data_IF_803938658519
#
_entry.id   IF_803938658519
#
_cell.length_a   1.000
_cell.length_b   1.000
_cell.length_c   1.000
_cell.angle_alpha   90.00
_cell.angle_beta   90.00
_cell.angle_gamma   90.00
#
_symmetry.space_group_name_H-M   'P 1'
#
loop_
_entity.id
_entity.type
_entity.pdbx_description
1 polymer ?
#
# COMPACT_ATOMS: atom_id res chain seq x y z
N UNK A 1 9.77 15.84 -30.09
CA UNK A 1 10.42 16.05 -28.77
C UNK A 1 9.48 16.30 -27.85
N UNK A 2 9.24 17.61 -28.36
CA UNK A 2 8.06 18.63 -27.65
C UNK A 2 6.69 18.15 -27.09
N UNK A 3 5.92 17.63 -28.37
CA UNK A 3 4.22 17.22 -27.59
C UNK A 3 4.29 15.95 -26.68
N UNK A 4 5.41 15.28 -26.98
CA UNK A 4 5.19 13.74 -26.03
C UNK A 4 5.61 14.63 -24.51
N UNK A 5 6.48 15.20 -24.44
CA UNK A 5 6.57 16.11 -23.27
C UNK A 5 6.29 17.13 -22.92
N UNK A 6 5.38 17.83 -23.34
CA UNK A 6 4.02 18.88 -23.50
C UNK A 6 2.80 17.77 -22.46
N UNK A 7 2.54 17.04 -23.12
CA UNK A 7 1.83 15.93 -22.82
C UNK A 7 1.45 14.98 -21.37
N UNK A 8 3.03 14.87 -21.23
CA UNK A 8 3.65 14.60 -19.69
C UNK A 8 3.29 15.15 -18.93
N UNK A 9 3.92 16.78 -19.26
CA UNK A 9 3.77 17.81 -18.56
C UNK A 9 2.40 18.38 -18.08
N UNK A 10 1.44 18.26 -19.00
CA UNK A 10 -0.38 18.33 -18.65
C UNK A 10 -1.16 17.31 -17.95
N UNK A 11 -0.45 16.20 -18.24
CA UNK A 11 -1.54 15.01 -17.80
C UNK A 11 -1.08 13.90 -16.44
N UNK A 12 0.25 14.62 -16.27
CA UNK A 12 1.11 13.45 -14.76
C UNK A 12 -0.06 13.84 -13.64
N UNK A 13 -0.75 15.19 -13.58
CA UNK A 13 -1.35 15.51 -12.46
C UNK A 13 -2.38 14.53 -11.61
N UNK A 14 -2.82 13.31 -12.69
CA UNK A 14 -2.95 12.13 -12.05
C UNK A 14 -2.30 10.75 -12.24
N UNK A 15 -1.60 10.93 -12.85
CA UNK A 15 -0.78 9.56 -13.21
C UNK A 15 -1.22 8.71 -14.53
N UNK A 16 -2.25 8.95 -15.03
CA UNK A 16 -2.81 8.04 -16.40
C UNK A 16 -1.84 8.52 -17.42
N UNK A 17 -1.28 7.11 -17.74
CA UNK A 17 -0.47 6.86 -18.57
C UNK A 17 -1.38 6.67 -20.25
N UNK A 18 -3.15 7.42 -20.56
CA UNK A 18 -3.92 7.27 -21.05
C UNK A 18 -3.46 6.95 -22.72
N UNK A 19 -2.32 8.05 -23.16
CA UNK A 19 -1.89 7.61 -24.11
C UNK A 19 -0.37 7.74 -24.25
N UNK A 20 0.43 6.92 -23.69
CA UNK A 20 1.91 6.61 -23.40
C UNK A 20 1.65 5.86 -24.62
N UNK A 21 1.22 4.94 -24.97
CA UNK A 21 1.25 3.96 -25.89
C UNK A 21 1.14 4.85 -27.66
N UNK A 22 0.62 5.85 -27.76
CA UNK A 22 1.05 6.73 -29.31
C UNK A 22 2.29 6.84 -29.21
N UNK A 23 2.99 6.72 -28.24
CA UNK A 23 4.38 7.33 -28.44
C UNK A 23 5.58 5.95 -28.22
N UNK A 24 4.98 5.00 -28.33
CA UNK A 24 5.51 3.44 -28.31
C UNK A 24 7.15 3.57 -29.16
N UNK A 25 6.82 3.84 -30.64
CA UNK A 25 8.06 4.34 -31.61
C UNK A 25 9.17 5.34 -30.91
N UNK A 26 8.96 5.92 -29.87
CA UNK A 26 9.92 7.00 -29.61
C UNK A 26 10.89 6.67 -28.88
N UNK A 27 12.82 6.71 -30.00
CA UNK A 27 13.39 6.51 -29.31
C UNK A 27 14.21 6.18 -27.48
N UNK A 28 13.67 7.49 -26.67
CA UNK A 28 13.46 7.28 -25.17
C UNK A 28 12.45 6.84 -24.66
N UNK A 29 11.36 6.65 -25.26
CA UNK A 29 9.77 5.59 -24.91
C UNK A 29 10.40 5.00 -24.36
N UNK A 30 10.68 3.87 -24.14
CA UNK A 30 11.33 2.86 -22.96
C UNK A 30 11.73 3.58 -21.25
N UNK A 31 12.72 4.08 -21.85
CA UNK A 31 13.19 5.56 -20.81
C UNK A 31 12.69 6.35 -19.35
N UNK A 32 11.71 6.87 -20.16
CA UNK A 32 10.50 7.67 -19.59
C UNK A 32 9.32 6.74 -19.20
N UNK A 33 9.23 5.77 -20.27
CA UNK A 33 8.27 4.74 -19.24
C UNK A 33 8.50 4.00 -18.34
N UNK A 34 10.20 3.37 -17.95
CA UNK A 34 10.94 3.22 -16.79
C UNK A 34 11.05 3.84 -15.39
N UNK A 35 11.43 5.29 -15.74
CA UNK A 35 11.31 5.91 -14.85
C UNK A 35 9.59 6.37 -14.06
N UNK A 36 8.44 6.79 -15.09
CA UNK A 36 7.53 6.42 -14.81
C UNK A 36 6.32 5.51 -13.99
N UNK A 37 6.70 4.25 -14.43
CA UNK A 37 6.18 3.30 -13.83
C UNK A 37 6.91 2.67 -12.44
N UNK A 38 7.77 3.31 -11.96
CA UNK A 38 8.59 3.30 -10.34
C UNK A 38 6.81 3.96 -9.67
N UNK A 39 7.09 2.81 -8.36
CA UNK A 39 6.36 2.96 -7.47
C UNK A 39 6.93 3.05 -5.97
N UNK A 40 6.13 4.36 -5.31
CA UNK A 40 6.59 4.29 -3.92
C UNK A 40 5.86 3.31 -3.09
N UNK A 41 6.58 3.35 -2.23
CA UNK A 41 5.90 2.56 -1.06
C UNK A 41 5.07 3.32 -0.03
N UNK A 42 4.30 2.51 0.30
CA UNK A 42 2.97 2.58 1.37
C UNK A 42 3.61 4.20 2.32
N UNK A 43 4.74 3.75 3.19
CA UNK A 43 5.40 4.21 3.91
C UNK A 43 6.69 5.69 3.49
N UNK A 44 6.12 5.49 1.76
CA UNK A 44 7.24 6.84 1.55
C UNK A 44 8.90 6.40 1.19
N UNK A 45 9.32 5.13 1.68
CA UNK A 45 10.63 5.34 2.14
C UNK A 45 11.43 3.89 1.03
N UNK A 46 10.71 3.87 0.22
CA UNK A 46 11.48 2.78 -1.06
C UNK A 46 10.50 2.95 -2.62
N UNK A 47 11.55 3.61 -3.39
CA UNK A 47 11.28 3.42 -4.96
C UNK A 47 11.32 1.76 -5.26
N UNK A 48 10.13 1.52 -5.93
CA UNK A 48 10.09 0.24 -6.47
C UNK A 48 10.66 0.01 -7.45
N UNK A 49 11.07 -0.57 -7.96
CA UNK A 49 11.30 -1.07 -9.61
C UNK A 49 10.71 -1.31 -10.54
N UNK A 50 10.49 -1.37 -11.62
CA UNK A 50 9.57 -2.07 -12.77
C UNK A 50 9.76 -3.38 -12.79
N UNK A 51 8.65 -4.38 -12.13
CA UNK A 51 8.90 -5.53 -12.41
C UNK A 51 9.67 -6.69 -13.60
N UNK A 52 9.01 -6.07 -15.30
CA UNK A 52 9.01 -6.25 -16.70
C UNK A 52 9.79 -5.42 -17.23
N UNK A 53 10.67 -4.54 -16.65
CA UNK A 53 11.55 -3.66 -17.83
C UNK A 53 12.78 -3.91 -17.43
N UNK A 54 13.75 -4.44 -18.53
CA UNK A 54 15.15 -4.57 -18.22
C UNK A 54 15.78 -2.80 -19.44
N UNK A 55 16.36 -2.48 -17.75
CA UNK A 55 16.95 -0.82 -19.22
C UNK A 55 18.62 -1.93 -19.24
N UNK A 56 18.60 -1.94 -20.99
CA UNK A 56 19.95 -2.44 -21.60
C UNK A 56 21.50 -1.84 -21.09
N UNK A 57 20.92 -0.29 -21.17
CA UNK A 57 21.92 0.67 -21.05
C UNK A 57 21.61 1.70 -19.75
N UNK A 58 21.59 1.35 -18.40
CA UNK A 58 21.86 2.27 -17.02
C UNK A 58 22.72 2.96 -17.12
N UNK A 59 23.89 3.21 -17.77
CA UNK A 59 24.55 4.43 -18.06
C UNK A 59 23.99 5.65 -18.86
N UNK A 60 23.46 5.29 -20.25
CA UNK A 60 22.85 6.08 -20.93
C UNK A 60 21.34 6.84 -20.45
N UNK A 61 21.12 5.27 -19.85
CA UNK A 61 19.20 6.01 -19.12
C UNK A 61 19.40 6.85 -18.20
N UNK A 62 20.84 7.16 -17.25
CA UNK A 62 20.62 7.55 -16.01
C UNK A 62 21.37 9.02 -16.86
N UNK A 63 22.00 8.91 -17.72
CA UNK A 63 22.30 10.45 -18.13
C UNK A 63 21.37 10.96 -18.76
N UNK A 64 20.28 10.42 -19.69
CA UNK A 64 19.12 10.71 -20.20
C UNK A 64 18.51 11.32 -18.95
N UNK A 65 17.64 10.35 -18.00
CA UNK A 65 17.26 10.60 -16.96
C UNK A 65 18.18 12.46 -15.84
N UNK A 66 19.51 12.76 -15.56
CA UNK A 66 19.84 13.83 -15.42
C UNK A 66 19.45 14.79 -16.50
N UNK A 67 19.50 14.53 -17.65
CA UNK A 67 19.37 15.71 -19.16
C UNK A 67 17.62 16.26 -18.75
N UNK A 68 16.82 15.06 -18.19
CA UNK A 68 15.65 15.68 -18.24
C UNK A 68 15.30 16.51 -17.23
N UNK A 69 15.80 16.12 -15.64
CA UNK A 69 15.39 16.71 -14.80
C UNK A 69 16.35 17.65 -15.09
N UNK A 70 17.25 18.06 -15.38
CA UNK A 70 17.61 19.65 -15.47
C UNK A 70 17.00 20.90 -16.83
N UNK A 71 16.24 19.81 -17.61
CA UNK A 71 15.53 20.44 -19.11
C UNK A 71 13.84 20.79 -18.55
N UNK A 72 13.36 20.16 -18.03
CA UNK A 72 11.88 20.14 -17.74
C UNK A 72 11.72 21.21 -16.65
N UNK A 73 10.52 22.11 -16.72
CA UNK A 73 10.16 23.15 -15.98
C UNK A 73 9.26 22.61 -14.90
N UNK A 74 8.82 21.42 -14.96
CA UNK A 74 7.21 20.65 -14.27
C UNK A 74 8.07 20.56 -13.01
N UNK A 75 7.93 20.70 -12.08
CA UNK A 75 8.66 20.44 -10.42
C UNK A 75 8.17 19.17 -9.89
N UNK A 76 6.78 18.14 -10.36
CA UNK A 76 6.61 16.52 -10.70
C UNK A 76 7.26 15.83 -11.03
N UNK A 77 7.81 16.24 -12.71
CA UNK A 77 8.54 15.70 -13.20
C UNK A 77 10.15 15.50 -12.92
N UNK A 78 10.82 16.86 -12.29
CA UNK A 78 11.88 17.44 -11.94
C UNK A 78 12.22 16.34 -10.94
N UNK A 79 11.07 16.93 -9.22
CA UNK A 79 11.23 16.14 -8.51
C UNK A 79 11.19 14.56 -8.47
N UNK A 80 10.67 13.92 -9.26
CA UNK A 80 10.61 12.00 -9.78
C UNK A 80 12.10 11.75 -10.55
N UNK A 81 12.38 13.09 -12.00
CA UNK A 81 13.83 12.50 -11.98
C UNK A 81 15.13 12.36 -10.91
N UNK A 82 14.42 13.64 -10.47
CA UNK A 82 15.62 13.82 -9.35
C UNK A 82 16.37 12.52 -8.55
N UNK A 83 14.94 12.07 -7.91
CA UNK A 83 15.04 10.86 -6.95
C UNK A 83 15.20 9.55 -7.36
N UNK A 84 14.96 9.46 -9.00
CA UNK A 84 15.58 8.36 -9.29
C UNK A 84 17.09 7.95 -9.50
N UNK A 85 17.75 9.24 -9.72
CA UNK A 85 18.72 9.51 -9.82
C UNK A 85 19.68 9.22 -8.23
N UNK A 86 18.77 9.65 -6.99
CA UNK A 86 19.19 9.24 -6.20
C UNK A 86 19.22 7.87 -5.78
N UNK A 87 18.18 7.03 -5.89
CA UNK A 87 17.79 5.60 -5.75
C UNK A 87 19.04 4.76 -6.90
N UNK A 88 18.96 5.37 -7.85
CA UNK A 88 19.95 4.32 -8.70
C UNK A 88 22.02 4.75 -8.58
N UNK A 89 22.00 5.24 -7.56
CA UNK A 89 23.51 5.99 -7.22
C UNK A 89 24.36 5.10 -7.23
N UNK A 90 23.89 3.13 -6.75
CA UNK A 90 24.90 2.60 -6.69
C UNK A 90 24.97 1.61 -7.73
N UNK A 91 23.93 1.89 -9.22
CA UNK A 91 23.57 0.77 -9.98
C UNK A 91 24.52 0.92 -11.14
N UNK A 92 24.78 3.03 -11.29
CA UNK A 92 25.15 3.45 -12.07
C UNK A 92 26.92 3.34 -12.24
N UNK A 93 27.90 3.44 -12.95
CA UNK A 93 28.74 3.71 -12.52
C UNK A 93 29.09 5.59 -12.17
N UNK A 94 30.18 5.83 -11.42
CA UNK A 94 29.62 6.77 -10.59
C UNK A 94 30.42 8.10 -11.90
N UNK A 95 30.99 7.62 -13.33
CA UNK A 95 30.86 8.63 -14.32
C UNK A 95 29.43 8.82 -14.99
N UNK A 96 28.71 8.19 -14.28
CA UNK A 96 27.39 8.50 -15.41
C UNK A 96 26.05 9.96 -15.09
N UNK A 97 26.59 10.29 -13.64
CA UNK A 97 26.12 11.52 -14.00
C UNK A 97 26.86 12.67 -13.91
N UNK A 98 26.58 13.69 -14.75
CA UNK A 98 27.96 14.73 -15.33
C UNK A 98 27.59 16.26 -15.02
N UNK A 99 26.36 16.35 -13.63
CA UNK A 99 26.59 17.59 -13.28
C UNK A 99 26.34 17.57 -11.93
N UNK A 100 27.20 17.78 -10.43
CA UNK A 100 27.05 17.30 -9.41
C UNK A 100 27.70 16.91 -9.09
N UNK A 101 27.16 16.29 -7.72
CA UNK A 101 26.70 15.29 -7.14
C UNK A 101 25.50 14.62 -7.09
N UNK A 102 25.24 13.48 -6.28
CA UNK A 102 24.25 12.42 -6.63
C UNK A 102 23.30 12.99 -5.15
N UNK A 103 23.96 13.54 -3.92
CA UNK A 103 23.38 14.51 -2.53
C UNK A 103 22.74 15.50 -3.17
N UNK A 104 22.81 16.20 -3.89
CA UNK A 104 22.33 17.66 -4.94
C UNK A 104 20.94 17.35 -5.36
N UNK A 105 21.28 16.39 -6.12
CA UNK A 105 19.90 15.69 -6.89
C UNK A 105 18.82 15.34 -6.03
N UNK A 106 19.41 14.87 -5.06
CA UNK A 106 18.50 14.39 -4.09
C UNK A 106 17.67 15.32 -2.71
N UNK A 107 18.82 16.97 -2.88
CA UNK A 107 18.04 17.97 -2.56
C UNK A 107 17.54 18.57 -3.53
N UNK A 108 17.46 18.38 -4.30
CA UNK A 108 16.68 19.48 -5.50
C UNK A 108 15.22 18.56 -5.14
N UNK A 109 15.31 17.39 -5.21
CA UNK A 109 14.14 16.19 -5.41
C UNK A 109 13.55 16.71 -4.22
N UNK A 110 13.76 16.48 -2.89
CA UNK A 110 13.10 17.15 -1.50
C UNK A 110 12.35 18.50 -1.90
N UNK A 111 13.54 19.70 -2.39
CA UNK A 111 12.99 21.18 -2.64
C UNK A 111 11.56 20.93 -3.54
N UNK A 112 11.78 20.16 -4.36
CA UNK A 112 10.41 20.29 -5.66
C UNK A 112 9.05 19.39 -4.87
N UNK A 113 9.57 18.57 -3.86
CA UNK A 113 8.10 17.62 -3.06
C UNK A 113 7.75 18.48 -2.21
N UNK A 114 8.76 19.21 -1.38
CA UNK A 114 8.43 20.59 -0.30
C UNK A 114 7.25 21.82 -1.17
N UNK A 115 7.70 21.89 -2.39
CA UNK A 115 7.18 23.07 -3.04
C UNK A 115 5.61 22.26 -3.58
N UNK A 116 5.30 21.31 -3.86
CA UNK A 116 4.56 20.19 -4.24
C UNK A 116 3.51 20.29 -2.94
N UNK A 117 4.16 19.64 -2.00
CA UNK A 117 2.96 19.92 -0.93
C UNK A 117 2.76 20.94 -0.33
N UNK A 118 3.23 21.99 -0.57
CA UNK A 118 2.57 23.34 -0.37
C UNK A 118 1.66 24.00 -1.39
N UNK A 119 1.59 23.62 -2.14
CA UNK A 119 1.12 23.65 -3.46
C UNK A 119 -0.65 23.01 -3.76
N UNK A 120 -0.17 21.97 -3.34
CA UNK A 120 -1.14 20.80 -3.86
C UNK A 120 -1.88 19.90 -2.55
N UNK A 121 -0.99 20.01 -1.20
CA UNK A 121 -1.93 19.19 -0.21
C UNK A 121 -2.30 20.36 0.52
N UNK A 122 -1.80 21.38 0.90
CA UNK A 122 -2.51 22.64 1.82
C UNK A 122 -3.92 23.17 1.07
N UNK A 123 -3.99 22.72 -0.21
CA UNK A 123 -5.38 23.16 -0.69
C UNK A 123 -6.18 22.12 -1.26
N UNK A 124 -6.19 20.93 -0.72
CA UNK A 124 -6.95 19.89 -0.99
C UNK A 124 -8.39 20.72 -0.99
N UNK A 125 -9.21 20.32 -2.01
CA UNK A 125 -10.79 20.29 -1.92
C UNK A 125 -11.34 18.80 -2.46
N UNK A 126 -10.60 17.70 -2.76
CA UNK A 126 -11.01 16.70 -2.77
C UNK A 126 -10.52 15.43 -2.72
N UNK A 127 -10.84 14.21 -1.44
CA UNK A 127 -10.23 13.59 -0.79
C UNK A 127 -9.39 12.30 -1.85
N UNK A 128 -9.90 12.03 -3.06
CA UNK A 128 -9.87 10.67 -3.62
C UNK A 128 -8.62 10.51 -3.94
N UNK A 129 -7.58 11.64 -4.17
CA UNK A 129 -6.16 10.93 -3.72
C UNK A 129 -5.12 11.24 -3.25
N UNK A 130 -5.71 11.91 -1.89
CA UNK A 130 -4.96 12.26 -1.14
C UNK A 130 -3.94 11.30 -0.22
N UNK A 131 -4.04 10.05 -0.19
CA UNK A 131 -3.05 8.92 0.45
C UNK A 131 -2.18 8.81 -0.66
N UNK A 132 -2.34 9.13 -1.60
CA UNK A 132 -1.02 8.99 -2.96
C UNK A 132 -0.26 10.57 -2.80
N UNK A 133 -1.19 11.50 -2.53
CA UNK A 133 -0.57 12.81 -2.49
C UNK A 133 0.31 12.54 -1.52
N UNK A 134 -0.15 12.24 0.00
CA UNK A 134 0.74 12.19 0.83
C UNK A 134 1.96 11.47 1.66
N UNK A 135 2.12 10.36 0.67
CA UNK A 135 2.67 9.27 -0.08
C UNK A 135 3.82 9.50 -0.66
N UNK A 136 3.43 10.64 -2.10
CA UNK A 136 4.58 11.26 -2.96
C UNK A 136 4.96 12.40 -2.41
N UNK A 137 4.35 13.36 -1.71
CA UNK A 137 4.94 14.93 -1.51
C UNK A 137 5.43 14.46 -0.06
N UNK A 138 5.16 14.00 1.10
CA UNK A 138 5.34 13.93 2.18
C UNK A 138 5.90 13.12 2.74
N UNK A 139 5.56 12.08 2.31
CA UNK A 139 6.29 10.91 2.99
C UNK A 139 7.53 10.42 2.31
N UNK A 140 7.81 10.42 0.97
CA UNK A 140 8.94 10.71 0.03
C UNK A 140 10.00 11.27 0.42
N UNK A 141 10.02 12.77 0.71
CA UNK A 141 10.74 13.45 0.88
C UNK A 141 11.16 13.06 2.34
N UNK A 142 10.51 12.53 3.13
CA UNK A 142 10.78 12.99 4.82
C UNK A 142 11.41 11.64 4.30
N UNK A 143 11.44 10.45 4.08
CA UNK A 143 12.55 9.71 3.77
C UNK A 143 14.05 10.02 3.32
N UNK A 144 13.82 10.51 2.07
CA UNK A 144 14.89 11.52 1.32
C UNK A 144 15.73 12.21 2.26
N UNK A 145 14.99 13.24 3.00
CA UNK A 145 15.43 13.95 4.14
C UNK A 145 16.53 13.23 5.17
N UNK A 146 15.90 12.37 5.59
CA UNK A 146 16.87 11.56 6.92
C UNK A 146 17.26 10.52 6.15
N UNK A 147 17.29 10.30 4.95
CA UNK A 147 18.71 9.17 4.34
C UNK A 147 20.11 10.45 3.95
N UNK A 148 20.13 11.17 3.65
CA UNK A 148 21.03 12.43 3.46
C UNK A 148 21.46 13.69 4.41
N UNK A 149 20.37 13.79 5.39
CA UNK A 149 20.50 14.75 6.56
C UNK A 149 20.24 16.07 5.95
N UNK A 150 19.52 16.36 5.62
CA UNK A 150 19.24 17.47 4.31
C UNK A 150 18.71 19.07 5.53
N UNK A 151 19.31 19.97 5.41
CA UNK A 151 18.82 21.76 5.71
C UNK A 151 17.68 21.69 5.67
N UNK A 152 16.74 20.73 4.70
CA UNK A 152 15.30 21.09 5.08
C UNK A 152 14.64 20.38 6.02
N UNK A 153 14.93 19.46 6.55
CA UNK A 153 14.45 18.78 7.89
C UNK A 153 13.23 19.63 8.23
N UNK A 154 13.86 20.65 9.05
CA UNK A 154 12.89 21.50 10.09
C UNK A 154 11.46 22.18 9.56
N UNK A 155 11.63 22.53 7.96
CA UNK A 155 10.52 23.05 7.01
C UNK A 155 9.97 21.78 6.41
N UNK A 156 10.26 20.95 6.16
CA UNK A 156 9.73 19.16 6.12
C UNK A 156 8.41 18.75 7.30
N UNK A 157 9.22 19.03 8.27
CA UNK A 157 8.37 18.57 10.04
C UNK A 157 7.33 19.66 10.38
N UNK A 158 7.46 21.03 9.44
CA UNK A 158 6.50 21.82 9.68
C UNK A 158 5.56 21.61 8.77
N UNK A 159 5.95 21.60 7.21
CA UNK A 159 4.77 20.51 6.65
C UNK A 159 3.69 19.90 6.97
N UNK A 160 4.65 18.88 7.38
CA UNK A 160 3.72 17.90 7.56
C UNK A 160 2.61 17.95 8.90
N UNK A 161 2.94 18.54 9.38
CA UNK A 161 1.92 19.06 11.04
C UNK A 161 1.44 19.83 9.86
N UNK A 162 1.27 20.48 9.28
CA UNK A 162 0.35 22.23 8.82
C UNK A 162 -0.77 21.17 8.00
N UNK A 163 0.05 20.02 7.28
CA UNK A 163 -1.01 19.51 6.22
C UNK A 163 -1.63 18.28 6.67
N UNK A 164 -1.33 17.49 7.91
CA UNK A 164 -2.42 17.40 9.05
C UNK A 164 -3.18 18.30 9.37
N UNK A 165 -2.91 19.43 10.19
CA UNK A 165 -4.02 20.26 10.76
C UNK A 165 -4.79 20.69 9.75
N UNK A 166 -4.71 20.12 8.20
CA UNK A 166 -6.04 20.55 7.32
C UNK A 166 -6.67 19.35 7.05
N UNK A 167 -6.48 18.58 7.14
CA UNK A 167 -7.40 16.96 6.84
C UNK A 167 -8.38 16.93 7.93
N UNK A 168 -9.45 16.87 6.66
CA UNK A 168 -10.90 16.78 8.41
C UNK A 168 -11.64 15.52 8.36
N UNK A 169 -11.05 14.68 7.54
CA UNK A 169 -11.38 13.01 7.11
C UNK A 169 -11.19 12.53 8.56
N UNK A 170 -12.17 12.71 10.10
CA UNK A 170 -11.35 11.56 11.14
C UNK A 170 -11.79 10.51 11.30
N UNK A 171 -13.01 9.90 10.48
CA UNK A 171 -13.04 8.34 10.04
C UNK A 171 -12.23 7.63 9.58
N UNK A 172 -11.04 8.54 8.59
CA UNK A 172 -10.05 7.51 7.57
C UNK A 172 -8.79 7.58 8.26
N UNK A 173 -8.74 6.50 9.36
CA UNK A 173 -7.14 6.77 10.20
C UNK A 173 -6.37 6.05 8.97
N UNK A 174 -6.12 5.86 7.88
CA UNK A 174 -4.63 6.23 6.99
C UNK A 174 -4.62 7.81 6.96
N UNK A 175 -5.06 8.54 6.75
CA UNK A 175 -5.22 10.11 6.73
C UNK A 175 -4.43 11.12 7.48
N UNK A 176 -4.40 10.51 8.95
CA UNK A 176 -3.69 11.33 10.21
C UNK A 176 -2.77 10.09 11.13
N UNK A 177 -2.57 11.14 11.92
CA UNK A 177 -1.75 10.15 13.19
C UNK A 177 -0.67 10.58 12.36
N UNK A 178 0.21 10.47 11.10
CA UNK A 178 1.32 9.83 10.66
C UNK A 178 2.61 11.43 11.00
N UNK A 179 2.30 12.30 11.81
CA UNK A 179 2.73 13.25 11.89
C UNK A 179 3.74 12.52 13.83
N UNK A 180 2.74 11.87 14.39
CA UNK A 180 3.04 11.21 15.54
C UNK A 180 3.69 9.81 15.23
N UNK A 181 3.30 9.43 13.97
CA UNK A 181 4.27 7.78 13.75
C UNK A 181 5.53 8.04 13.36
N UNK A 182 5.50 9.44 12.54
CA UNK A 182 6.78 9.98 11.79
C UNK A 182 7.68 10.43 12.79
N UNK A 183 7.31 11.57 13.55
CA UNK A 183 7.72 12.76 13.83
C UNK A 183 8.07 12.51 15.63
N UNK A 184 7.41 11.73 16.48
CA UNK A 184 6.82 11.94 17.76
C UNK A 184 7.63 10.30 18.73
N UNK A 185 7.31 9.51 17.95
CA UNK A 185 7.25 8.15 18.23
C UNK A 185 8.52 7.58 18.08
N UNK A 186 9.16 7.97 16.39
CA UNK A 186 10.43 7.76 15.86
C UNK A 186 11.27 8.79 16.62
N UNK A 187 12.75 8.58 17.63
CA UNK A 187 12.91 9.38 18.71
C UNK A 187 14.35 10.07 17.95
N UNK A 188 14.37 9.42 16.80
CA UNK A 188 15.69 10.14 15.75
C UNK A 188 15.39 11.91 15.80
N UNK A 189 14.31 11.96 16.08
CA UNK A 189 13.92 13.55 15.46
C UNK A 189 13.68 14.31 16.33
N UNK A 190 14.58 15.77 16.55
CA UNK A 190 14.18 16.77 17.87
C UNK A 190 13.12 17.49 17.24
N UNK A 191 12.29 17.93 18.15
CA UNK A 191 11.05 18.87 17.80
C UNK A 191 11.05 19.93 18.76
N UNK A 192 10.49 21.10 18.50
CA UNK A 192 10.61 21.82 19.38
C UNK A 192 9.28 21.13 20.57
N UNK A 193 9.06 21.97 21.86
CA UNK A 193 8.27 21.49 22.44
C UNK A 193 6.41 21.98 22.02
N UNK A 194 6.78 23.22 21.16
CA UNK A 194 5.22 23.81 20.24
C UNK A 194 5.16 22.61 19.67
N UNK A 195 5.88 21.91 18.48
CA UNK A 195 5.68 21.26 17.63
C UNK A 195 5.17 19.73 18.12
N UNK A 196 5.71 19.60 19.32
CA UNK A 196 5.35 18.16 19.94
C UNK A 196 3.60 18.74 20.55
N UNK A 197 3.61 19.92 21.14
CA UNK A 197 2.20 20.15 21.40
C UNK A 197 1.06 20.04 20.59
N UNK A 198 1.15 20.57 19.12
CA UNK A 198 0.54 20.71 18.25
C UNK A 198 0.23 19.51 17.65
N UNK A 199 1.19 18.73 17.44
CA UNK A 199 0.80 16.89 16.74
C UNK A 199 -0.17 16.46 17.80
N UNK A 200 0.20 16.44 19.32
CA UNK A 200 -0.71 15.80 20.55
C UNK A 200 -2.03 16.36 20.15
N UNK A 201 -2.36 17.96 20.19
CA UNK A 201 -3.35 18.61 20.28
C UNK A 201 -4.01 17.81 18.70
N UNK A 202 -3.57 17.73 17.69
CA UNK A 202 -4.19 17.48 16.45
C UNK A 202 -5.10 15.78 16.81
N UNK A 203 -4.68 15.42 17.36
CA UNK A 203 -4.66 14.12 17.93
C UNK A 203 -5.87 13.94 19.03
N UNK A 204 -5.77 14.60 19.83
CA UNK A 204 -6.90 14.74 20.67
C UNK A 204 -8.11 15.55 20.21
N UNK A 205 -8.28 16.76 19.67
CA UNK A 205 -8.92 17.60 19.14
C UNK A 205 -9.96 16.63 18.61
N UNK A 206 -8.98 15.54 17.45
CA UNK A 206 -9.84 14.51 16.44
C UNK A 206 -10.58 13.29 17.47
N UNK A 207 -9.52 12.76 18.18
CA UNK A 207 -10.67 11.85 19.47
C UNK A 207 -11.77 12.65 19.91
N UNK A 208 -11.53 13.49 20.83
CA UNK A 208 -12.97 14.29 20.92
C UNK A 208 -13.98 14.65 20.09
N UNK A 209 -13.63 14.40 18.84
CA UNK A 209 -14.91 15.23 17.86
C UNK A 209 -15.43 13.82 17.48
N UNK A 210 -14.81 13.01 17.41
CA UNK A 210 -15.87 11.69 16.69
C UNK A 210 -16.77 10.87 17.31
N UNK A 211 -17.51 10.37 16.68
CA UNK A 211 -18.75 9.71 17.20
C UNK A 211 -18.39 8.25 18.00
N UNK A 212 -18.89 8.26 19.33
CA UNK A 212 -18.82 7.03 19.87
C UNK A 212 -18.49 5.52 19.57
N UNK A 213 -19.76 6.03 18.51
CA UNK A 213 -19.59 4.75 17.45
C UNK A 213 -18.54 4.56 16.93
N UNK A 214 -17.67 5.18 16.39
CA UNK A 214 -16.66 5.23 15.78
C UNK A 214 -14.89 4.42 16.26
N UNK A 215 -15.16 3.08 16.82
CA UNK A 215 -14.49 2.71 17.75
C UNK A 215 -13.45 2.77 17.40
N UNK A 216 -13.26 2.43 15.73
CA UNK A 216 -11.78 2.09 15.14
C UNK A 216 -11.17 4.04 14.52
N UNK A 217 -11.62 4.67 14.08
CA UNK A 217 -11.12 6.08 14.65
C UNK A 217 -11.04 6.14 15.89
N UNK A 218 -11.57 6.18 16.44
CA UNK A 218 -10.98 6.49 18.52
C UNK A 218 -9.88 5.96 18.82
N UNK A 219 -9.96 4.09 18.61
CA UNK A 219 -9.13 3.26 18.89
C UNK A 219 -7.81 3.50 18.42
N UNK A 220 -7.68 4.41 17.09
CA UNK A 220 -6.24 4.51 16.75
C UNK A 220 -5.45 5.92 17.36
N UNK A 221 -6.68 6.90 17.58
CA UNK A 221 -5.75 8.02 18.26
C UNK A 221 -5.63 7.66 19.56
N UNK A 222 -6.52 6.70 20.22
CA UNK A 222 -6.65 6.82 21.64
C UNK A 222 -5.22 5.72 21.74
N UNK A 223 -4.75 4.88 21.12
CA UNK A 223 -3.46 4.00 21.24
C UNK A 223 -2.19 5.31 21.00
N UNK A 224 -2.12 6.02 20.16
CA UNK A 224 -1.22 7.27 20.81
C UNK A 224 -1.33 7.92 21.52
N UNK A 225 -2.28 8.24 21.89
CA UNK A 225 -2.15 9.46 23.17
C UNK A 225 -1.85 8.50 24.28
N UNK A 226 -2.03 7.35 24.31
CA UNK A 226 -1.39 6.11 25.74
C UNK A 226 -0.11 5.92 25.39
N UNK A 227 0.04 5.63 24.29
CA UNK A 227 1.90 6.21 24.53
C UNK A 227 2.94 7.45 24.53
N UNK A 228 1.80 8.29 24.48
CA UNK A 228 2.23 10.04 24.68
C UNK A 228 2.42 10.00 26.04
N UNK A 229 1.17 9.63 27.01
CA UNK A 229 1.13 9.89 28.19
C UNK A 229 1.37 9.00 29.17
N UNK A 230 2.15 7.70 28.51
CA UNK A 230 2.87 6.58 29.68
C UNK A 230 3.17 6.92 30.69
N UNK A 231 3.51 8.35 31.30
CA UNK A 231 3.93 8.72 32.27
C UNK A 231 2.90 9.72 33.44
N UNK A 232 1.61 9.71 32.55
CA UNK A 232 0.74 10.26 33.04
C UNK A 232 -0.68 9.40 33.33
N UNK A 233 -0.84 8.43 34.03
CA UNK A 233 -1.57 7.58 34.20
C UNK A 233 -3.17 7.83 34.07
N UNK A 234 -3.40 9.35 35.03
CA UNK A 234 -4.75 10.13 35.20
C UNK A 234 -5.04 10.17 33.97
N UNK A 235 -4.27 10.90 32.40
CA UNK A 235 -4.98 10.83 31.13
C UNK A 235 -5.03 9.87 30.46
N UNK A 236 -3.83 8.48 31.10
CA UNK A 236 -4.36 7.31 30.58
C UNK A 236 -5.52 6.74 30.68
N UNK A 237 -5.99 6.75 31.92
CA UNK A 237 -7.36 6.39 31.96
C UNK A 237 -8.89 7.33 31.50
N UNK A 238 -8.27 8.42 30.94
CA UNK A 238 -9.39 9.32 30.74
C UNK A 238 -9.86 9.18 29.46
N UNK A 239 -8.54 8.69 28.30
CA UNK A 239 -8.74 8.15 26.84
C UNK A 239 -9.39 6.53 27.26
N UNK A 240 -8.91 5.74 28.04
CA UNK A 240 -9.48 4.78 27.99
C UNK A 240 -11.07 4.62 28.30
N UNK A 241 -11.47 5.46 29.02
CA UNK A 241 -12.84 5.77 29.25
C UNK A 241 -13.82 5.66 27.90
N UNK A 242 -13.06 6.75 27.16
CA UNK A 242 -13.92 7.16 25.81
C UNK A 242 -13.60 5.88 25.06
N UNK A 243 -12.79 4.77 25.30
CA UNK A 243 -12.77 3.37 24.41
C UNK A 243 -13.75 2.24 24.81
N UNK A 244 -13.78 1.87 26.26
CA UNK A 244 -14.64 1.44 27.09
C UNK A 244 -16.42 2.17 26.29
N UNK A 245 -16.85 3.05 26.39
CA UNK A 245 -17.82 3.51 26.42
C UNK A 245 -18.22 3.26 24.52
N UNK A 246 -17.29 3.39 24.13
CA UNK A 246 -17.33 3.17 22.81
C UNK A 246 -17.63 1.53 22.46
N UNK A 247 -17.03 0.56 23.06
CA UNK A 247 -17.12 -0.59 22.84
C UNK A 247 -18.09 -0.96 23.71
N UNK A 248 -19.02 -0.76 24.76
CA UNK A 248 -20.14 -0.52 25.32
C UNK A 248 -21.77 -0.19 24.56
N UNK A 249 -21.39 0.89 23.80
CA UNK A 249 -22.45 1.33 22.64
C UNK A 249 -23.14 0.02 21.98
N UNK A 250 -22.27 -0.74 21.52
CA UNK A 250 -22.36 -2.16 21.07
C UNK A 250 -22.73 -1.69 19.28
N UNK A 251 -22.59 -2.86 18.50
CA UNK A 251 -22.97 -2.77 17.36
C UNK A 251 -24.43 -4.00 17.35
N UNK A 252 -25.36 -3.49 16.33
CA UNK A 252 -26.16 -4.45 15.98
C UNK A 252 -26.06 -5.89 15.89
N UNK A 253 -24.54 -6.18 15.60
CA UNK A 253 -24.37 -7.55 15.42
C UNK A 253 -22.77 -7.75 16.85
N UNK A 254 -22.98 -8.70 17.36
CA UNK A 254 -22.61 -9.23 18.59
C UNK A 254 -21.41 -9.03 18.63
N UNK A 255 -20.84 -10.24 17.17
CA UNK A 255 -19.74 -10.14 16.63
C UNK A 255 -18.49 -8.95 16.39
N UNK A 256 -18.87 -8.00 16.21
CA UNK A 256 -18.44 -6.73 15.73
C UNK A 256 -17.96 -6.03 17.56
N UNK A 257 -18.86 -6.48 17.97
CA UNK A 257 -19.29 -5.78 20.28
C UNK A 257 -17.89 -6.82 20.11
N UNK A 258 -18.38 -8.10 20.23
CA UNK A 258 -17.17 -9.10 20.78
C UNK A 258 -15.35 -8.56 20.56
N UNK A 259 -15.60 -8.43 19.11
CA UNK A 259 -14.37 -7.73 18.33
C UNK A 259 -13.74 -6.48 18.92
N UNK A 260 -14.48 -5.61 18.95
CA UNK A 260 -14.03 -4.38 20.17
C UNK A 260 -13.13 -4.83 21.10
N UNK A 261 -13.96 -5.75 22.37
CA UNK A 261 -13.55 -6.25 23.46
C UNK A 261 -12.33 -7.13 23.32
N UNK A 262 -11.66 -7.78 22.30
CA UNK A 262 -10.74 -8.71 21.30
C UNK A 262 -9.76 -7.02 21.66
N UNK A 263 -9.80 -5.98 20.64
CA UNK A 263 -9.16 -5.14 20.89
C UNK A 263 -8.71 -4.17 22.18
N UNK A 264 -9.90 -4.54 22.83
CA UNK A 264 -9.35 -3.64 24.29
C UNK A 264 -8.75 -4.56 24.76
N UNK A 265 -8.54 -5.87 25.15
CA UNK A 265 -8.01 -7.08 25.48
C UNK A 265 -6.26 -6.42 25.14
N UNK A 266 -5.93 -6.86 24.03
CA UNK A 266 -4.68 -6.81 23.26
C UNK A 266 -4.26 -5.24 23.72
N UNK A 267 -5.38 -4.17 23.89
CA UNK A 267 -4.62 -2.71 24.22
C UNK A 267 -3.81 -2.64 25.75
N UNK A 268 -5.06 -3.64 26.81
CA UNK A 268 -4.99 -3.40 27.98
C UNK A 268 -3.46 -4.03 28.95
N UNK A 269 -3.37 -5.47 27.67
CA UNK A 269 -2.35 -6.10 27.73
C UNK A 269 -1.19 -5.15 27.68
N UNK A 270 -1.27 -4.43 26.65
CA UNK A 270 0.27 -3.78 26.11
C UNK A 270 0.60 -2.80 26.84
N UNK A 271 -0.31 -2.21 27.61
CA UNK A 271 -0.11 -0.72 28.59
C UNK A 271 -0.44 -1.73 30.20
N UNK A 272 -0.40 -2.72 30.32
CA UNK A 272 -0.43 -3.15 31.99
C UNK A 272 -1.88 -3.12 32.58
N UNK A 273 -2.62 -2.34 31.99
CA UNK A 273 -4.09 -2.68 32.87
C UNK A 273 -4.91 -3.48 33.28
N UNK A 274 -4.47 -4.42 34.25
CA UNK A 274 -5.04 -5.83 34.97
C UNK A 274 -6.01 -5.64 34.58
N UNK A 275 -6.58 -5.04 35.71
CA UNK A 275 -7.93 -4.95 35.85
C UNK A 275 -9.27 -4.55 34.85
N UNK A 276 -8.97 -3.68 34.16
CA UNK A 276 -9.80 -3.50 33.01
C UNK A 276 -9.38 -4.49 32.10
N UNK A 277 -7.93 -5.41 32.02
CA UNK A 277 -8.09 -5.95 30.81
C UNK A 277 -9.44 -7.80 31.28
N UNK A 278 -9.61 -7.45 32.91
CA UNK A 278 -10.13 -8.65 33.57
C UNK A 278 -11.55 -8.35 32.87
N UNK A 279 -12.16 -7.10 33.19
CA UNK A 279 -13.03 -6.62 32.87
C UNK A 279 -13.65 -6.60 31.72
N UNK A 280 -12.83 -6.48 30.65
CA UNK A 280 -12.68 -7.22 29.14
C UNK A 280 -13.02 -8.52 28.72
N UNK A 281 -12.19 -9.55 29.50
CA UNK A 281 -12.54 -10.32 29.08
C UNK A 281 -13.82 -11.06 29.55
N UNK A 282 -14.85 -10.35 30.47
CA UNK A 282 -15.60 -11.41 31.22
C UNK A 282 -16.53 -10.42 29.81
N UNK A 283 -17.11 -9.49 29.25
CA UNK A 283 -17.71 -8.59 28.49
C UNK A 283 -17.37 -9.82 26.87
N UNK A 284 -16.38 -9.87 26.94
CA UNK A 284 -15.69 -10.49 25.48
C UNK A 284 -16.32 -11.80 25.58
N UNK A 285 -16.38 -12.89 26.47
CA UNK A 285 -17.29 -14.01 26.52
C UNK A 285 -18.57 -13.74 26.79
N UNK A 286 -19.25 -12.80 27.47
CA UNK A 286 -20.73 -12.28 27.36
C UNK A 286 -21.43 -12.38 25.69
N UNK A 287 -20.70 -11.57 25.20
CA UNK A 287 -20.75 -11.60 23.82
C UNK A 287 -20.50 -12.67 22.91
N UNK A 288 -19.39 -13.55 23.20
CA UNK A 288 -19.21 -14.92 22.76
C UNK A 288 -20.49 -15.75 22.90
N UNK A 289 -20.76 -15.79 23.56
CA UNK A 289 -22.19 -16.94 24.18
C UNK A 289 -23.52 -16.11 23.54
N UNK A 290 -23.90 -14.84 23.19
CA UNK A 290 -24.90 -14.13 21.99
C UNK A 290 -23.88 -14.56 20.57
N UNK A 291 -23.30 -14.40 20.22
CA UNK A 291 -22.97 -14.66 18.94
C UNK A 291 -23.79 -16.55 18.96
N UNK A 292 -23.10 -17.59 19.68
CA UNK A 292 -23.51 -18.64 19.39
C UNK A 292 -24.87 -19.42 19.43
N UNK A 293 -25.88 -17.87 19.85
CA UNK A 293 -27.29 -18.14 19.83
C UNK A 293 -27.67 -17.40 18.55
N UNK A 294 -27.10 -16.71 17.46
CA UNK A 294 -27.53 -15.88 16.42
C UNK A 294 -26.40 -16.42 15.36
N UNK A 295 -25.99 -17.53 15.17
CA UNK A 295 -25.22 -18.46 14.24
C UNK A 295 -26.34 -18.84 13.37
N UNK A 296 -26.65 -18.27 12.26
CA UNK A 296 -27.72 -19.45 11.28
C UNK A 296 -26.69 -20.64 10.81
N UNK A 297 -27.46 -21.58 10.71
CA UNK A 297 -26.63 -23.04 10.75
C UNK A 297 -27.23 -23.11 8.89
N UNK A 298 -26.07 -22.91 8.17
CA UNK A 298 -26.19 -23.32 6.32
C UNK A 298 -25.92 -24.55 6.34
N UNK A 299 -26.23 -25.72 6.56
CA UNK A 299 -26.63 -26.83 5.80
C UNK A 299 -26.68 -26.82 4.35
N UNK A 300 -25.97 -27.54 3.78
CA UNK A 300 -26.40 -27.91 2.24
C UNK A 300 -26.36 -29.45 1.96
N UNK A 301 -27.29 -30.13 2.12
CA UNK A 301 -28.00 -31.54 1.70
C UNK A 301 -27.32 -31.55 0.28
N UNK A 302 -26.10 -31.91 0.08
CA UNK A 302 -25.92 -32.63 -1.12
C UNK A 302 -26.32 -34.00 -1.55
N UNK A 303 -27.09 -34.53 -2.10
CA UNK A 303 -27.46 -35.72 -2.53
C UNK A 303 -27.13 -36.09 -3.63
N UNK A 304 -25.54 -37.09 -3.69
CA UNK A 304 -24.97 -37.93 -4.59
C UNK A 304 -25.75 -38.83 -5.19
N UNK A 305 -26.09 -38.42 -6.33
CA UNK A 305 -26.53 -39.79 -6.92
C UNK A 305 -25.92 -40.84 -7.23
N UNK A 306 -26.11 -42.27 -7.39
CA UNK A 306 -25.76 -43.22 -7.62
C UNK A 306 -24.70 -42.85 -8.26
N UNK A 307 -25.47 -42.40 -9.55
CA UNK A 307 -24.73 -42.52 -11.30
C UNK A 307 -23.35 -41.66 -11.11
N UNK A 308 -23.67 -40.22 -9.92
CA UNK A 308 -22.22 -39.74 -9.43
C UNK A 308 -21.52 -40.65 -8.92
N UNK A 309 -21.53 -41.29 -8.17
CA UNK A 309 -20.68 -41.63 -7.42
C UNK A 309 -20.22 -43.38 -8.14
N UNK A 310 -20.96 -43.56 -9.22
CA UNK A 310 -20.11 -44.15 -10.46
C UNK A 310 -19.01 -43.71 -11.37
N UNK A 311 -19.84 -43.02 -11.82
CA UNK A 311 -18.87 -42.04 -12.32
C UNK A 311 -17.16 -41.17 -11.90
N UNK A 312 -17.64 -41.37 -10.23
CA UNK A 312 -16.27 -40.66 -9.35
C UNK A 312 -15.32 -42.05 -9.73
N UNK A 313 -16.04 -43.16 -9.20
CA UNK A 313 -15.28 -44.46 -8.79
C UNK A 313 -14.25 -44.80 -10.40
N UNK A 314 -15.24 -44.36 -11.45
CA UNK A 314 -14.68 -44.83 -12.77
C UNK A 314 -13.91 -43.57 -13.06
N UNK A 315 -13.43 -42.48 -13.13
CA UNK A 315 -12.82 -41.41 -13.05
C UNK A 315 -11.22 -41.76 -12.45
N UNK A 316 -11.63 -42.50 -11.13
CA UNK A 316 -10.16 -43.14 -10.26
C UNK A 316 -10.00 -44.01 -10.85
N UNK A 317 -10.24 -45.09 -11.54
CA UNK A 317 -10.03 -46.69 -11.77
C UNK A 317 -9.43 -46.79 -13.37
N UNK A 318 -8.81 -45.73 -13.93
CA UNK A 318 -8.38 -45.81 -15.11
C UNK A 318 -7.01 -45.93 -15.02
N UNK A 319 -7.05 -47.13 -15.75
CA UNK A 319 -5.40 -47.94 -15.92
C UNK A 319 -4.03 -46.64 -16.11
N UNK A 320 -4.41 -45.84 -16.57
CA UNK A 320 -3.45 -44.35 -17.14
C UNK A 320 -3.17 -43.71 -15.92
N UNK A 321 -1.89 -43.88 -15.26
CA UNK A 321 -1.41 -43.11 -14.47
C UNK A 321 -1.41 -41.66 -14.68
N UNK A 322 -1.37 -41.52 -15.77
CA UNK A 322 -0.88 -39.63 -16.01
C UNK A 322 -2.31 -39.06 -16.12
N UNK A 323 -3.40 -39.84 -16.94
CA UNK A 323 -4.32 -39.52 -17.01
C UNK A 323 -5.59 -39.73 -15.51
N UNK A 324 -5.16 -40.45 -14.95
CA UNK A 324 -5.49 -40.80 -13.21
C UNK A 324 -5.26 -39.61 -12.22
N UNK A 325 -3.88 -38.98 -12.52
CA UNK A 325 -3.27 -37.88 -12.00
C UNK A 325 -3.78 -36.77 -12.35
N UNK A 326 -3.89 -36.49 -13.90
CA UNK A 326 -5.08 -35.37 -14.16
C UNK A 326 -6.13 -34.85 -13.53
N UNK A 327 -7.28 -36.44 -13.86
CA UNK A 327 -8.40 -36.37 -12.92
C UNK A 327 -8.50 -36.00 -11.54
N UNK A 328 -7.77 -36.09 -11.15
CA UNK A 328 -7.49 -35.80 -9.60
C UNK A 328 -7.36 -34.85 -9.01
N UNK A 329 -6.57 -34.04 -9.96
CA UNK A 329 -5.77 -32.61 -9.75
C UNK A 329 -7.19 -31.68 -10.29
N UNK A 330 -7.50 -31.87 -11.94
CA UNK A 330 -9.10 -31.20 -12.07
C UNK A 330 -10.12 -31.31 -10.94
N UNK A 331 -10.15 -32.89 -10.30
CA UNK A 331 -11.42 -32.37 -9.31
C UNK A 331 -11.55 -31.75 -8.50
N UNK A 332 -10.30 -31.87 -7.77
CA UNK A 332 -9.89 -31.29 -6.47
C UNK A 332 -9.59 -29.82 -6.76
N UNK A 333 -9.03 -29.59 -7.73
CA UNK A 333 -9.25 -28.27 -8.05
C UNK A 333 -10.55 -27.40 -8.55
N UNK A 334 -11.69 -28.26 -8.41
CA UNK A 334 -12.60 -27.65 -9.08
C UNK A 334 -13.51 -26.42 -8.13
N UNK A 335 -13.06 -25.98 -7.11
CA UNK A 335 -13.58 -24.99 -6.16
C UNK A 335 -13.12 -23.82 -6.51
N UNK A 336 -11.70 -23.86 -7.48
CA UNK A 336 -11.07 -22.60 -8.36
C UNK A 336 -11.65 -22.82 -9.34
N UNK A 337 -12.82 -22.47 -10.26
CA UNK A 337 -13.46 -22.42 -11.68
C UNK A 337 -12.49 -21.66 -12.46
N UNK A 338 -11.34 -20.95 -12.12
CA UNK A 338 -10.75 -19.77 -12.62
C UNK A 338 -9.44 -20.70 -13.46
N UNK A 339 -9.23 -21.84 -12.88
CA UNK A 339 -7.46 -23.08 -13.05
C UNK A 339 -8.20 -24.00 -13.89
N UNK A 340 -9.68 -24.48 -13.76
CA UNK A 340 -10.06 -25.34 -14.30
C UNK A 340 -10.07 -25.39 -15.74
N UNK A 341 -10.62 -24.02 -16.20
CA UNK A 341 -10.24 -23.51 -18.15
C UNK A 341 -8.94 -23.82 -18.38
N UNK A 342 -8.00 -23.14 -17.69
CA UNK A 342 -6.92 -22.79 -18.04
C UNK A 342 -6.17 -24.15 -18.24
N UNK A 343 -6.25 -25.33 -17.79
CA UNK A 343 -5.85 -26.75 -17.37
C UNK A 343 -6.67 -27.39 -18.96
N UNK A 344 -7.94 -27.24 -18.97
CA UNK A 344 -8.26 -27.45 -20.43
C UNK A 344 -8.18 -26.91 -21.73
N UNK A 345 -8.19 -25.95 -21.73
CA UNK A 345 -7.08 -25.15 -22.39
C UNK A 345 -5.83 -25.46 -23.00
N UNK A 346 -4.59 -25.99 -22.33
CA UNK A 346 -3.90 -26.32 -21.90
C UNK A 346 -3.35 -28.08 -22.93
N UNK A 347 -4.69 -29.21 -22.49
CA UNK A 347 -4.77 -30.47 -22.79
C UNK A 347 -5.40 -30.14 -24.51
N UNK A 348 -6.16 -28.89 -24.79
CA UNK A 348 -6.43 -28.92 -26.18
C UNK A 348 -5.21 -28.52 -26.94
N UNK A 349 -3.97 -27.55 -26.22
CA UNK A 349 -2.72 -27.27 -26.77
C UNK A 349 -2.18 -28.58 -27.42
N UNK A 350 -2.01 -29.13 -26.08
CA UNK A 350 -1.10 -30.33 -26.02
C UNK A 350 -1.45 -31.27 -27.14
N UNK A 351 -2.76 -31.60 -27.06
CA UNK A 351 -3.39 -32.19 -28.00
C UNK A 351 -2.74 -32.10 -29.59
N UNK A 352 -3.24 -30.63 -29.71
CA UNK A 352 -2.87 -29.96 -30.74
C UNK A 352 -1.68 -30.34 -31.51
N UNK A 353 -0.62 -29.59 -30.59
CA UNK A 353 1.06 -29.91 -30.62
C UNK A 353 1.35 -31.59 -31.02
N UNK A 354 0.46 -32.64 -30.49
CA UNK A 354 1.05 -34.02 -30.87
C UNK A 354 0.61 -34.12 -32.07
N UNK A 355 -0.32 -33.72 -32.67
CA UNK A 355 -1.16 -34.04 -34.04
C UNK A 355 -0.09 -33.53 -35.25
N UNK A 356 0.30 -31.77 -34.79
CA UNK A 356 1.52 -30.96 -35.86
C UNK A 356 2.36 -32.17 -35.56
N UNK A 357 3.27 -32.97 -34.89
CA UNK A 357 4.62 -33.61 -34.62
C UNK A 357 4.02 -34.86 -35.21
N UNK A 358 2.80 -35.47 -35.10
CA UNK A 358 2.64 -36.96 -36.25
C UNK A 358 2.41 -36.35 -37.01
N UNK A 359 1.75 -35.82 -37.78
CA UNK A 359 1.50 -35.31 -39.08
C UNK A 359 3.13 -34.88 -40.24
N UNK A 360 3.90 -34.15 -39.52
CA UNK A 360 5.76 -33.46 -39.68
C UNK A 360 6.49 -34.70 -39.86
N UNK A 361 5.87 -35.92 -39.51
CA UNK A 361 7.28 -36.40 -39.89
C UNK A 361 6.49 -37.56 -41.00
N UNK A 362 5.36 -37.27 -41.69
CA UNK A 362 5.08 -37.70 -42.90
C UNK A 362 5.59 -37.24 -44.06
N UNK A 363 5.84 -36.13 -44.22
CA UNK A 363 6.29 -35.29 -45.66
C UNK A 363 7.33 -34.83 -45.79
N UNK A 364 8.85 -35.60 -45.53
CA UNK A 364 10.25 -35.56 -46.10
C UNK A 364 11.13 -36.88 -46.45
N UNK A 365 10.28 -37.82 -47.50
CA UNK A 365 10.67 -37.82 -48.38
C UNK A 365 10.52 -38.13 -50.06
N UNK A 366 11.89 -36.84 -50.50
CA UNK A 366 12.01 -36.26 -51.58
C UNK A 366 13.42 -35.93 -51.83
N UNK A 367 14.57 -35.97 -52.29
CA UNK A 367 15.82 -35.62 -52.94
C UNK A 367 16.67 -35.44 -51.85
#
# INVERSE_FOLDING_TARGET
MDEFIEYLETNITNLRLVRAHEFQNHANYNYEMFALKHQISTDGCELRKPILQSVENYGEWLGYIEERALSTTNSVLRSRYNDILWVYRKEGSAQSIRVGNVKDKCELAISDYIELAKSRLLRIEDDKHLLYNLTTYLFRPWCLTKQINSAKKDSLIQIMIDVEATIEEDGKIGLWGFSYENLIKNTSVTLSDEQKREVIQLIDRRVNRLDLREFHPLMHGVTKLLEYYRDDPKKQLEYLDILEKSAELGDEMPFRTQYRYEQLIKLYHKYDFKERKEMALINYQKHGKEIVKNLAKIERGTEISRDTHQTLLNLLYNEDHQKHLMNITYNFFRNNRKEAERLKSKEERMSYIKTITSNGNANCNFC
#
